data_IF_049350676230
#
_entry.id   IF_049350676230
#
_cell.length_a   1.000
_cell.length_b   1.000
_cell.length_c   1.000
_cell.angle_alpha   90.00
_cell.angle_beta   90.00
_cell.angle_gamma   90.00
#
_symmetry.space_group_name_H-M   'P 1'
#
loop_
_entity.id
_entity.type
_entity.pdbx_description
1 polymer ?
#
# COMPACT_ATOMS: atom_id res chain seq x y z
N UNK A 1 -29.39 -58.08 -28.60
CA UNK A 1 -29.12 -58.65 -27.18
C UNK A 1 -29.45 -58.11 -26.12
N UNK A 2 -30.68 -57.72 -25.62
CA UNK A 2 -30.72 -57.17 -24.38
C UNK A 2 -30.36 -58.08 -22.79
N UNK A 3 -30.20 -57.80 -21.94
CA UNK A 3 -31.32 -57.34 -21.18
C UNK A 3 -31.54 -56.02 -20.27
N UNK A 4 -32.61 -55.74 -19.99
CA UNK A 4 -33.06 -54.89 -18.96
C UNK A 4 -32.90 -55.57 -17.96
N UNK A 5 -32.87 -54.62 -16.51
CA UNK A 5 -33.27 -55.48 -15.33
C UNK A 5 -33.53 -54.19 -14.57
N UNK A 6 -34.77 -53.86 -13.61
CA UNK A 6 -35.55 -52.77 -12.86
C UNK A 6 -35.04 -52.59 -11.34
N UNK A 7 -35.26 -51.89 -10.99
CA UNK A 7 -36.04 -51.89 -9.22
C UNK A 7 -35.13 -51.73 -8.19
N UNK A 8 -34.47 -51.44 -7.17
CA UNK A 8 -35.24 -50.48 -6.29
C UNK A 8 -35.19 -49.38 -5.56
N UNK A 9 -35.84 -48.46 -5.13
CA UNK A 9 -35.96 -47.21 -4.13
C UNK A 9 -36.23 -47.91 -2.81
N UNK A 10 -35.18 -47.53 -2.02
CA UNK A 10 -35.30 -47.26 -0.37
C UNK A 10 -35.41 -45.66 0.30
N UNK A 11 -36.40 -45.50 0.37
CA UNK A 11 -36.65 -44.14 1.14
C UNK A 11 -36.12 -44.39 2.37
N UNK A 12 -35.17 -43.57 2.78
CA UNK A 12 -35.07 -43.32 4.68
C UNK A 12 -35.16 -41.98 5.37
N UNK A 13 -36.03 -42.14 6.16
CA UNK A 13 -37.09 -40.70 6.14
C UNK A 13 -35.89 -40.09 7.33
N UNK A 14 -36.33 -38.92 7.13
CA UNK A 14 -35.62 -37.55 7.81
C UNK A 14 -36.02 -37.97 9.72
N UNK A 15 -35.27 -38.00 10.44
CA UNK A 15 -35.73 -37.70 12.09
C UNK A 15 -34.39 -36.31 12.04
N UNK A 16 -34.95 -35.44 12.58
CA UNK A 16 -34.42 -34.13 13.09
C UNK A 16 -34.25 -34.80 14.15
N UNK A 17 -32.31 -34.80 14.38
CA UNK A 17 -31.30 -34.60 15.77
C UNK A 17 -31.89 -33.07 16.46
N UNK A 18 -32.60 -33.46 17.38
CA UNK A 18 -32.70 -32.42 18.59
C UNK A 18 -31.25 -32.23 19.46
N UNK A 19 -30.52 -31.21 18.55
CA UNK A 19 -29.26 -30.65 19.70
C UNK A 19 -29.59 -29.89 20.59
N UNK A 20 -29.51 -30.55 21.97
CA UNK A 20 -29.98 -29.44 23.49
C UNK A 20 -28.18 -29.43 23.69
N UNK A 21 -28.13 -28.21 22.81
CA UNK A 21 -26.60 -27.43 23.56
C UNK A 21 -26.77 -26.81 24.84
N UNK A 22 -26.82 -27.22 26.18
CA UNK A 22 -26.44 -26.71 27.19
C UNK A 22 -25.48 -25.84 27.32
N UNK A 23 -26.05 -24.58 27.94
CA UNK A 23 -25.64 -23.24 27.74
C UNK A 23 -25.04 -23.40 29.02
N UNK A 24 -23.79 -23.12 29.43
CA UNK A 24 -23.16 -22.67 30.76
C UNK A 24 -23.40 -21.37 31.42
N UNK A 25 -24.03 -22.66 32.85
CA UNK A 25 -24.07 -20.79 33.64
C UNK A 25 -23.03 -20.28 33.74
N UNK A 26 -22.68 -19.10 33.40
CA UNK A 26 -21.90 -17.91 34.08
C UNK A 26 -22.49 -17.45 35.39
N UNK A 27 -21.71 -17.34 36.89
CA UNK A 27 -22.00 -17.19 37.79
C UNK A 27 -21.21 -15.68 37.62
N UNK A 28 -22.00 -14.17 38.08
CA UNK A 28 -21.56 -12.69 37.64
C UNK A 28 -20.39 -12.83 38.70
N UNK A 29 -19.75 -12.70 38.45
CA UNK A 29 -18.13 -11.95 39.03
C UNK A 29 -18.50 -10.76 39.41
N UNK A 30 -18.48 -10.32 40.87
CA UNK A 30 -18.22 -9.45 41.56
C UNK A 30 -16.88 -8.42 41.03
N UNK A 31 -16.83 -7.55 40.76
CA UNK A 31 -16.53 -6.42 40.74
C UNK A 31 -15.58 -5.97 41.87
N UNK A 32 -14.19 -6.47 41.51
CA UNK A 32 -12.83 -6.43 42.53
C UNK A 32 -12.22 -4.95 42.07
N UNK A 33 -12.44 -4.23 42.89
CA UNK A 33 -11.75 -3.00 42.72
C UNK A 33 -9.96 -3.56 42.61
N UNK A 34 -9.85 -3.21 41.42
CA UNK A 34 -8.06 -3.33 41.37
C UNK A 34 -8.27 -1.94 41.51
N UNK A 35 -7.29 -1.35 42.54
CA UNK A 35 -6.29 -0.08 42.73
C UNK A 35 -5.20 0.14 41.67
N UNK A 36 -4.94 0.61 40.90
CA UNK A 36 -3.59 0.69 40.78
C UNK A 36 -2.67 0.99 41.35
N UNK A 37 -1.85 0.51 41.29
CA UNK A 37 -0.62 0.59 42.08
C UNK A 37 -0.05 1.90 41.03
N UNK A 38 0.46 3.30 42.14
CA UNK A 38 1.61 3.91 41.88
C UNK A 38 2.58 3.85 41.10
N UNK A 39 2.80 4.75 40.66
CA UNK A 39 4.09 4.58 39.78
C UNK A 39 5.72 4.23 40.62
N UNK A 40 6.33 3.88 39.39
CA UNK A 40 7.76 3.19 39.68
C UNK A 40 8.47 2.85 38.55
N UNK A 41 9.32 3.95 37.69
CA UNK A 41 10.74 3.37 36.80
C UNK A 41 9.73 2.84 35.49
N UNK A 42 9.81 3.85 34.80
CA UNK A 42 9.94 3.40 32.89
C UNK A 42 10.59 4.41 32.80
N UNK A 43 11.64 4.07 32.13
CA UNK A 43 12.77 4.65 31.53
C UNK A 43 12.98 5.43 30.25
N UNK A 44 13.33 6.58 29.76
CA UNK A 44 14.72 7.42 29.17
C UNK A 44 13.73 7.21 27.78
N UNK A 45 12.56 7.18 26.89
CA UNK A 45 12.22 6.81 25.73
C UNK A 45 10.77 7.44 25.69
N UNK A 46 10.18 8.06 26.92
CA UNK A 46 9.22 8.98 26.56
C UNK A 46 9.57 10.41 26.47
N UNK A 47 10.68 10.79 27.31
CA UNK A 47 11.27 11.88 26.78
C UNK A 47 11.69 12.72 25.34
N UNK A 48 12.06 11.54 24.71
CA UNK A 48 12.14 12.10 23.56
C UNK A 48 11.20 12.35 22.59
N UNK A 49 9.92 11.49 23.11
CA UNK A 49 8.65 11.83 22.08
C UNK A 49 7.80 12.94 22.56
N UNK A 50 8.20 13.33 23.94
CA UNK A 50 7.61 15.16 24.33
C UNK A 50 8.00 15.62 23.71
N UNK A 51 9.36 15.98 23.83
CA UNK A 51 10.31 16.81 22.85
C UNK A 51 9.98 16.98 20.98
N UNK A 52 9.75 16.10 20.54
CA UNK A 52 8.80 16.14 19.31
C UNK A 52 7.67 16.61 18.82
N UNK A 53 6.75 16.45 20.11
CA UNK A 53 5.29 16.76 20.06
C UNK A 53 5.54 18.03 20.34
N UNK A 54 6.30 18.79 21.33
CA UNK A 54 6.55 20.48 21.57
C UNK A 54 7.15 21.16 20.72
N UNK A 55 8.09 20.37 19.60
CA UNK A 55 8.25 21.44 18.72
C UNK A 55 7.33 21.31 17.39
N UNK A 56 6.69 20.56 17.39
CA UNK A 56 5.31 20.93 16.77
C UNK A 56 4.35 21.77 16.87
N UNK A 57 4.08 22.21 18.00
CA UNK A 57 3.64 23.00 18.65
C UNK A 57 4.09 24.65 18.43
N UNK A 58 5.27 24.63 18.34
CA UNK A 58 6.19 25.85 18.11
C UNK A 58 5.99 26.75 16.97
N UNK A 59 6.06 25.04 15.55
CA UNK A 59 5.86 25.98 14.25
C UNK A 59 4.39 26.78 14.23
N UNK A 60 3.63 26.34 15.04
CA UNK A 60 2.04 26.61 14.89
C UNK A 60 1.76 27.80 15.25
N UNK A 61 2.69 28.34 16.46
CA UNK A 61 2.88 29.60 16.83
C UNK A 61 3.43 31.15 16.33
N UNK A 62 4.51 30.44 15.21
CA UNK A 62 5.36 31.34 15.20
C UNK A 62 5.07 31.23 13.23
N UNK A 63 3.39 31.92 13.01
CA UNK A 63 3.09 32.57 11.75
C UNK A 63 3.57 31.87 10.36
N UNK A 64 3.81 30.86 10.33
CA UNK A 64 4.11 30.63 8.72
C UNK A 64 3.55 30.34 7.93
N UNK A 65 3.79 31.43 6.89
CA UNK A 65 2.73 31.88 5.84
C UNK A 65 2.50 30.45 5.29
N UNK A 66 0.88 30.33 5.86
CA UNK A 66 0.00 29.43 5.10
C UNK A 66 -0.47 29.81 3.63
N UNK A 67 0.97 28.93 2.89
CA UNK A 67 0.33 28.86 1.26
C UNK A 67 -0.87 29.01 1.12
N UNK A 68 -0.89 29.92 0.47
CA UNK A 68 -2.21 30.09 0.06
C UNK A 68 -2.61 29.63 -1.11
N UNK A 69 -3.58 28.52 -1.27
CA UNK A 69 -3.84 27.36 -2.10
C UNK A 69 -4.04 28.12 -3.62
N UNK A 70 -2.93 27.86 -4.04
CA UNK A 70 -2.82 28.03 -5.53
C UNK A 70 -3.75 27.27 -6.38
N UNK A 71 -4.69 28.13 -7.55
CA UNK A 71 -5.40 27.13 -8.29
C UNK A 71 -4.77 26.03 -8.71
N UNK A 72 -5.20 24.51 -8.62
CA UNK A 72 -4.32 23.34 -8.86
C UNK A 72 -3.87 23.85 -10.49
N UNK A 73 -2.85 23.70 -11.24
CA UNK A 73 -2.69 23.99 -12.49
C UNK A 73 -3.33 22.75 -13.54
N UNK A 74 -3.88 22.65 -14.47
CA UNK A 74 -4.59 21.91 -15.29
C UNK A 74 -3.57 21.12 -15.61
N UNK A 75 -3.60 19.50 -15.30
CA UNK A 75 -3.02 18.54 -15.60
C UNK A 75 -3.03 17.90 -17.37
N UNK A 76 -1.79 18.43 -17.99
CA UNK A 76 -1.67 18.65 -19.12
C UNK A 76 -1.52 17.19 -20.11
N UNK A 77 -2.83 17.12 -20.38
CA UNK A 77 -2.95 15.56 -21.69
C UNK A 77 -1.90 15.24 -22.55
N UNK A 78 -2.03 13.99 -22.64
CA UNK A 78 -0.94 13.57 -23.65
C UNK A 78 0.31 12.46 -23.12
N UNK A 79 1.07 12.57 -23.76
CA UNK A 79 1.94 11.37 -23.45
C UNK A 79 3.38 12.15 -22.72
N UNK A 80 3.40 11.01 -21.30
CA UNK A 80 4.40 11.47 -20.50
C UNK A 80 6.04 10.30 -20.47
N UNK A 81 6.68 11.04 -20.78
CA UNK A 81 7.97 10.24 -20.53
C UNK A 81 8.29 9.48 -19.17
N UNK A 82 8.50 8.45 -18.98
CA UNK A 82 8.93 7.87 -18.02
C UNK A 82 10.54 7.62 -17.56
N UNK A 83 11.26 8.36 -16.12
CA UNK A 83 12.35 8.54 -16.19
C UNK A 83 12.54 7.83 -14.49
N UNK A 84 13.15 6.29 -14.67
CA UNK A 84 13.13 5.84 -13.08
C UNK A 84 14.29 6.01 -12.45
N UNK A 85 14.38 5.16 -11.27
CA UNK A 85 15.07 5.90 -10.30
C UNK A 85 16.84 5.53 -11.36
N UNK A 86 16.73 4.84 -12.20
CA UNK A 86 18.46 4.63 -12.81
C UNK A 86 18.30 5.42 -13.91
N UNK A 87 17.48 5.95 -14.68
CA UNK A 87 17.62 6.93 -16.26
C UNK A 87 18.39 8.03 -16.37
N UNK A 88 18.93 8.21 -16.64
CA UNK A 88 20.02 9.78 -17.25
C UNK A 88 18.28 9.94 -17.88
N UNK A 89 18.06 11.35 -18.12
CA UNK A 89 16.82 12.01 -19.15
C UNK A 89 17.46 12.26 -20.21
N UNK A 90 17.28 11.50 -21.53
CA UNK A 90 17.94 12.29 -22.87
C UNK A 90 17.44 13.76 -22.97
N UNK A 91 18.53 14.83 -23.25
CA UNK A 91 17.65 15.84 -23.71
C UNK A 91 16.56 15.93 -24.64
N UNK A 92 16.86 15.24 -25.82
CA UNK A 92 16.54 14.65 -26.99
C UNK A 92 14.63 14.69 -26.61
N UNK A 93 14.22 13.72 -25.10
CA UNK A 93 12.61 13.65 -24.94
C UNK A 93 11.92 15.13 -24.90
N UNK A 94 13.06 15.71 -24.02
CA UNK A 94 12.52 17.27 -24.00
C UNK A 94 11.92 18.22 -25.34
N UNK A 95 12.84 18.11 -26.29
CA UNK A 95 12.80 18.64 -27.17
C UNK A 95 11.40 17.86 -28.53
N UNK A 96 11.23 16.71 -28.01
CA UNK A 96 10.28 16.55 -28.64
C UNK A 96 8.64 16.28 -28.55
N UNK A 97 8.11 17.01 -29.27
CA UNK A 97 6.76 17.98 -29.15
C UNK A 97 5.85 16.78 -29.20
N UNK A 98 5.37 15.35 -29.02
CA UNK A 98 4.89 14.38 -28.68
C UNK A 98 4.62 14.25 -26.92
N UNK A 99 5.37 15.20 -26.42
CA UNK A 99 5.82 14.44 -25.01
C UNK A 99 5.37 16.11 -23.88
N UNK A 100 4.63 15.41 -23.08
CA UNK A 100 3.47 16.96 -22.37
C UNK A 100 4.74 17.19 -20.89
N UNK A 101 5.28 16.18 -20.70
CA UNK A 101 5.76 16.45 -19.65
C UNK A 101 6.98 14.98 -19.09
N UNK A 102 7.28 14.68 -17.96
CA UNK A 102 8.32 13.61 -17.43
C UNK A 102 7.54 13.42 -16.29
N UNK A 103 7.90 12.04 -16.04
CA UNK A 103 7.93 11.32 -14.44
C UNK A 103 8.63 10.65 -13.87
N UNK A 104 8.87 11.63 -12.70
CA UNK A 104 10.69 10.71 -11.85
C UNK A 104 10.14 10.06 -10.72
N UNK A 105 10.70 9.33 -9.99
CA UNK A 105 10.47 8.51 -9.10
C UNK A 105 11.41 8.48 -8.18
N UNK A 106 11.50 7.67 -6.55
CA UNK A 106 12.46 6.89 -5.64
C UNK A 106 11.75 5.88 -4.91
N UNK A 107 12.03 5.26 -4.44
CA UNK A 107 12.15 4.64 -3.64
C UNK A 107 12.05 4.68 -2.17
N UNK A 108 10.78 4.22 -1.51
CA UNK A 108 10.73 4.32 0.00
C UNK A 108 12.05 4.23 1.00
N UNK A 109 12.22 2.87 0.68
CA UNK A 109 13.74 2.67 1.19
C UNK A 109 15.11 3.78 1.05
N UNK A 110 14.95 4.25 0.34
CA UNK A 110 16.00 5.40 0.12
C UNK A 110 15.67 6.54 0.35
N UNK A 111 14.53 6.75 -0.30
CA UNK A 111 14.34 8.68 0.79
C UNK A 111 13.98 8.75 2.44
N UNK A 112 13.67 7.09 2.80
CA UNK A 112 13.81 7.26 4.19
C UNK A 112 14.77 6.00 5.13
N UNK A 113 15.79 6.02 4.92
CA UNK A 113 16.31 5.13 4.78
C UNK A 113 16.77 4.67 6.66
N UNK A 114 16.31 5.70 7.63
CA UNK A 114 16.42 5.30 8.72
C UNK A 114 14.50 6.14 9.58
N UNK A 115 14.20 5.65 10.30
CA UNK A 115 13.04 6.59 11.39
C UNK A 115 13.42 7.62 11.76
N UNK A 116 12.32 8.26 10.90
CA UNK A 116 11.91 9.97 10.96
C UNK A 116 13.18 10.53 9.73
N UNK A 117 14.12 10.13 9.50
CA UNK A 117 15.72 10.85 8.20
C UNK A 117 14.68 10.43 6.80
N UNK A 118 14.56 12.13 6.24
CA UNK A 118 14.39 11.68 5.21
C UNK A 118 15.27 12.38 4.38
N UNK A 119 15.70 11.49 3.00
CA UNK A 119 17.21 12.26 2.14
C UNK A 119 15.95 12.13 0.90
N UNK A 120 16.18 12.95 0.37
CA UNK A 120 15.16 13.66 -0.97
C UNK A 120 16.46 14.24 -1.94
N UNK A 121 17.68 13.90 -1.83
CA UNK A 121 18.90 14.18 -2.58
C UNK A 121 18.93 13.71 -4.19
N UNK A 122 19.15 11.57 -4.09
CA UNK A 122 18.63 11.61 -5.06
C UNK A 122 17.16 12.03 -6.26
N UNK A 123 15.93 12.06 -5.34
CA UNK A 123 14.55 12.68 -6.52
C UNK A 123 15.16 14.35 -6.76
N UNK A 124 15.82 14.76 -5.73
CA UNK A 124 16.31 16.40 -6.36
C UNK A 124 16.99 16.28 -6.88
N UNK A 125 17.95 15.50 -7.40
CA UNK A 125 18.78 15.33 -8.29
C UNK A 125 18.08 14.88 -9.71
N UNK A 126 16.87 14.46 -10.05
CA UNK A 126 16.09 13.85 -11.07
C UNK A 126 15.41 15.05 -11.18
N UNK A 127 15.07 15.35 -10.41
CA UNK A 127 13.83 16.76 -10.09
C UNK A 127 14.52 17.85 -11.58
N UNK A 128 15.99 18.06 -11.22
CA UNK A 128 17.05 19.00 -11.36
C UNK A 128 17.56 18.64 -12.77
N UNK A 129 17.48 17.21 -13.38
CA UNK A 129 18.00 16.86 -14.30
C UNK A 129 16.63 16.93 -15.31
N UNK A 130 15.15 16.85 -14.98
CA UNK A 130 14.74 17.04 -16.16
C UNK A 130 13.93 19.06 -16.22
N UNK A 131 14.48 19.25 -15.50
CA UNK A 131 14.53 20.89 -15.75
C UNK A 131 15.70 20.81 -16.47
N UNK A 132 16.48 20.58 -16.03
CA UNK A 132 17.92 20.52 -17.14
C UNK A 132 17.92 20.61 -18.59
N UNK A 133 16.91 19.04 -18.63
CA UNK A 133 16.61 18.80 -19.96
C UNK A 133 15.77 19.28 -20.63
N UNK A 134 14.91 20.77 -19.68
CA UNK A 134 13.91 21.45 -20.53
C UNK A 134 12.58 21.00 -20.33
N UNK A 135 11.98 20.08 -19.34
CA UNK A 135 10.79 19.94 -18.74
C UNK A 135 10.39 21.02 -18.18
N UNK A 136 8.94 21.13 -18.05
CA UNK A 136 8.44 21.94 -17.27
C UNK A 136 7.31 21.56 -16.86
N UNK A 137 6.96 20.48 -16.98
CA UNK A 137 5.84 19.80 -16.22
C UNK A 137 6.41 18.43 -15.83
N UNK A 138 6.60 17.91 -14.77
CA UNK A 138 7.23 17.03 -13.79
C UNK A 138 5.58 16.27 -12.79
N UNK A 139 5.33 15.04 -13.23
CA UNK A 139 5.20 14.28 -12.38
C UNK A 139 5.49 13.63 -10.92
N UNK A 140 6.04 14.03 -9.94
CA UNK A 140 6.72 13.02 -8.99
C UNK A 140 6.59 11.85 -7.94
N UNK A 141 7.14 10.74 -7.70
CA UNK A 141 6.50 9.69 -6.42
C UNK A 141 7.28 9.33 -5.84
N UNK A 142 7.00 8.82 -4.49
CA UNK A 142 8.03 7.98 -4.22
C UNK A 142 7.04 6.65 -4.13
N UNK A 143 8.19 5.61 -4.50
CA UNK A 143 7.58 4.02 -4.35
C UNK A 143 7.00 3.63 -3.02
N UNK A 144 6.24 3.36 -2.32
CA UNK A 144 5.86 3.15 -1.42
C UNK A 144 5.41 1.88 -1.18
N UNK A 145 5.71 1.03 -2.31
CA UNK A 145 5.36 -0.61 -2.04
C UNK A 145 5.89 -1.55 -1.23
N UNK A 146 5.44 -2.66 -1.28
CA UNK A 146 6.18 -3.68 -0.89
C UNK A 146 7.51 -3.97 -0.33
N UNK A 147 8.10 -4.02 -1.50
CA UNK A 147 9.37 -4.59 -1.94
C UNK A 147 10.31 -3.03 -1.86
N UNK A 148 9.41 -2.27 -1.50
CA UNK A 148 10.42 -0.71 -1.28
C UNK A 148 10.33 0.29 -0.08
N UNK A 149 9.73 -0.60 0.87
CA UNK A 149 9.52 -0.25 2.29
C UNK A 149 10.83 -0.79 2.91
N UNK A 150 10.95 0.48 3.59
CA UNK A 150 12.58 0.45 4.32
C UNK A 150 12.58 -0.90 5.02
N UNK A 151 13.90 -1.35 5.32
CA UNK A 151 13.99 -2.67 5.88
C UNK A 151 13.96 -2.33 7.54
N UNK A 152 14.25 -1.00 8.38
CA UNK A 152 14.26 -0.68 9.72
C UNK A 152 12.65 -0.89 10.39
N UNK A 153 11.91 -0.54 9.16
CA UNK A 153 10.09 -0.52 9.39
C UNK A 153 9.66 -2.20 9.15
N UNK A 154 10.19 -2.72 8.53
CA UNK A 154 10.17 -3.98 8.21
C UNK A 154 10.74 -4.73 9.91
N UNK A 155 11.61 -4.47 10.05
CA UNK A 155 12.05 -5.05 11.17
C UNK A 155 11.65 -4.53 12.57
N UNK A 156 10.79 -3.36 12.84
CA UNK A 156 9.74 -3.30 13.97
C UNK A 156 8.83 -3.77 14.00
N UNK A 157 8.38 -4.40 12.59
CA UNK A 157 6.68 -5.33 13.20
C UNK A 157 7.01 -6.57 13.39
N UNK A 158 5.80 -6.95 14.30
CA UNK A 158 6.18 -8.55 14.65
C UNK A 158 5.78 -9.35 13.47
N UNK A 159 5.80 -11.07 13.30
CA UNK A 159 5.72 -11.79 12.14
C UNK A 159 4.86 -12.12 11.57
N UNK A 160 3.43 -11.88 12.83
CA UNK A 160 2.16 -11.71 12.42
C UNK A 160 0.72 -10.63 12.04
N UNK A 161 2.46 -9.43 11.73
CA UNK A 161 2.19 -8.40 10.98
C UNK A 161 2.64 -7.63 9.77
N UNK A 162 3.26 -9.20 9.02
CA UNK A 162 3.43 -9.07 7.64
C UNK A 162 3.21 -10.88 7.04
N UNK A 163 3.51 -10.59 5.81
CA UNK A 163 2.85 -11.90 5.50
C UNK A 163 4.54 -11.52 4.12
N UNK A 164 5.06 -12.90 3.93
CA UNK A 164 5.93 -13.65 2.88
C UNK A 164 5.23 -13.53 1.52
N UNK A 165 5.28 -12.80 0.84
CA UNK A 165 4.79 -13.32 -0.69
C UNK A 165 5.49 -13.40 -1.21
N UNK A 166 5.70 -14.61 -2.41
CA UNK A 166 6.56 -15.01 -3.56
C UNK A 166 6.39 -13.93 -4.71
N UNK A 167 7.76 -13.45 -5.16
CA UNK A 167 7.66 -13.32 -6.14
C UNK A 167 7.54 -13.67 -7.66
N UNK A 168 6.37 -13.60 -8.50
CA UNK A 168 6.14 -14.63 -9.45
C UNK A 168 6.51 -14.15 -10.78
N UNK A 169 6.94 -12.87 -10.81
CA UNK A 169 7.34 -12.52 -11.80
C UNK A 169 9.22 -12.51 -12.32
N UNK A 170 9.38 -13.75 -13.77
CA UNK A 170 10.55 -13.85 -14.00
C UNK A 170 11.32 -12.86 -14.43
N UNK A 171 11.00 -11.69 -14.55
CA UNK A 171 11.67 -10.40 -14.85
C UNK A 171 12.45 -9.95 -14.03
N UNK A 172 12.05 -9.94 -12.75
CA UNK A 172 12.14 -9.03 -11.69
C UNK A 172 14.00 -10.14 -10.88
N UNK A 173 14.70 -9.16 -10.29
CA UNK A 173 15.43 -9.63 -9.26
C UNK A 173 15.41 -10.38 -8.10
N UNK A 174 14.10 -10.61 -7.57
CA UNK A 174 13.73 -11.33 -6.63
C UNK A 174 12.50 -11.69 -7.06
N UNK A 175 12.60 -12.76 -8.30
CA UNK A 175 11.72 -13.46 -8.64
C UNK A 175 12.11 -14.92 -7.74
N UNK A 176 10.94 -15.83 -7.57
CA UNK A 176 11.47 -16.83 -6.85
C UNK A 176 11.68 -16.50 -5.31
N UNK A 177 11.70 -15.63 -4.86
CA UNK A 177 12.16 -15.03 -3.45
C UNK A 177 10.85 -14.20 -2.42
N UNK A 178 10.66 -14.43 -1.60
CA UNK A 178 9.73 -13.94 -0.47
C UNK A 178 9.93 -12.15 -0.44
N UNK A 179 8.93 -11.80 -0.67
CA UNK A 179 8.77 -9.86 -0.36
C UNK A 179 8.12 -9.64 0.66
N UNK A 180 8.49 -9.65 1.69
CA UNK A 180 7.95 -9.14 3.32
C UNK A 180 7.12 -7.96 3.25
N UNK A 181 5.55 -7.95 2.81
CA UNK A 181 4.89 -7.53 2.78
C UNK A 181 4.42 -6.92 4.38
N UNK A 182 3.92 -5.57 5.14
CA UNK A 182 3.27 -5.36 5.85
C UNK A 182 1.78 -5.06 5.75
N UNK A 183 1.43 -5.25 6.63
CA UNK A 183 -0.06 -5.32 6.61
C UNK A 183 -0.41 -3.69 6.60
N UNK A 184 -1.25 -3.46 5.11
CA UNK A 184 -1.68 -2.05 5.10
C UNK A 184 -2.25 -1.42 6.51
N UNK A 185 -2.66 -2.39 6.69
CA UNK A 185 -3.37 -1.60 8.25
C UNK A 185 -3.13 -1.75 9.58
N UNK A 186 -2.06 -2.26 9.60
CA UNK A 186 -1.25 -2.04 10.94
C UNK A 186 -0.50 -0.71 10.89
N UNK A 187 -1.25 -0.44 12.27
CA UNK A 187 -0.88 1.32 12.92
C UNK A 187 0.79 1.49 12.77
N UNK A 188 1.68 0.93 12.51
CA UNK A 188 2.92 1.70 12.55
C UNK A 188 3.22 1.80 11.48
N UNK A 189 2.92 0.85 10.37
CA UNK A 189 3.08 0.86 9.12
C UNK A 189 2.43 1.60 8.44
N UNK A 190 1.32 1.91 8.77
CA UNK A 190 0.53 2.91 7.85
C UNK A 190 0.90 4.63 8.16
N UNK A 191 0.86 4.39 9.58
CA UNK A 191 1.48 5.91 10.39
C UNK A 191 2.82 6.31 9.50
N UNK A 192 3.80 5.53 9.15
CA UNK A 192 4.62 5.60 8.31
C UNK A 192 4.65 5.72 6.96
N UNK A 193 3.34 5.66 6.60
CA UNK A 193 3.23 6.36 5.50
C UNK A 193 2.73 7.31 5.10
N UNK A 194 1.64 7.73 6.13
CA UNK A 194 0.90 9.11 6.52
C UNK A 194 2.45 10.38 6.47
N UNK A 195 3.27 9.90 7.24
CA UNK A 195 4.59 10.44 7.83
C UNK A 195 5.42 11.24 6.54
N UNK A 196 5.98 9.98 5.53
CA UNK A 196 6.56 9.76 4.34
C UNK A 196 5.58 10.93 3.17
N UNK A 197 4.35 10.90 3.40
CA UNK A 197 3.46 11.78 2.31
C UNK A 197 3.63 13.14 3.15
N UNK A 198 3.03 13.29 4.30
CA UNK A 198 3.27 14.59 4.67
C UNK A 198 4.90 15.03 4.46
N UNK A 199 5.92 14.75 4.53
CA UNK A 199 7.28 14.87 4.79
C UNK A 199 7.49 15.47 2.85
N UNK A 200 7.37 14.10 1.90
CA UNK A 200 7.22 14.16 0.44
C UNK A 200 6.73 15.62 -0.01
N UNK A 201 5.51 16.02 0.46
CA UNK A 201 4.78 17.00 0.81
C UNK A 201 5.26 18.50 0.53
N UNK A 202 5.76 18.78 2.19
CA UNK A 202 6.87 19.81 2.22
C UNK A 202 7.65 20.08 1.90
N UNK A 203 8.51 19.36 0.89
CA UNK A 203 9.56 19.06 0.14
C UNK A 203 9.19 19.61 -1.16
N UNK A 204 8.03 19.37 -1.84
CA UNK A 204 8.13 19.63 -3.18
C UNK A 204 7.02 20.17 -3.76
N UNK A 205 5.67 20.52 -2.42
CA UNK A 205 4.33 21.46 -2.88
C UNK A 205 4.51 22.64 -3.48
N UNK A 206 5.99 23.17 -3.19
CA UNK A 206 6.06 24.60 -3.99
C UNK A 206 6.59 24.81 -4.98
N UNK A 207 7.55 23.64 -5.51
CA UNK A 207 8.15 23.51 -7.07
C UNK A 207 6.92 23.83 -7.71
N UNK A 208 6.81 25.27 -8.96
CA UNK A 208 6.08 25.05 -10.06
C UNK A 208 6.02 24.26 -10.96
N UNK A 209 7.42 23.49 -11.17
CA UNK A 209 7.22 22.66 -12.57
C UNK A 209 7.03 21.52 -11.90
N UNK A 210 6.49 21.45 -10.63
CA UNK A 210 5.72 20.00 -9.87
C UNK A 210 4.47 20.01 -10.85
N UNK A 211 3.63 19.34 -11.33
CA UNK A 211 2.05 19.79 -11.61
C UNK A 211 1.43 18.82 -10.73
N UNK A 212 1.81 17.68 -10.89
CA UNK A 212 1.32 15.89 -10.20
C UNK A 212 2.11 15.44 -9.50
N UNK A 213 1.34 14.52 -8.48
CA UNK A 213 2.06 13.79 -7.58
C UNK A 213 1.34 12.80 -7.95
N UNK A 214 2.71 11.35 -7.38
CA UNK A 214 1.72 9.88 -7.10
C UNK A 214 1.44 9.46 -5.68
N UNK A 215 1.10 10.49 -4.94
CA UNK A 215 1.52 10.29 -3.25
C UNK A 215 -0.11 9.76 -2.98
N UNK A 216 -1.16 9.25 -3.94
CA UNK A 216 -2.34 8.46 -3.41
C UNK A 216 -2.55 6.76 -3.32
N UNK A 217 -1.21 5.98 -3.35
CA UNK A 217 -1.11 4.60 -3.64
C UNK A 217 -1.30 3.99 -2.41
N UNK A 218 -1.74 3.38 -2.71
CA UNK A 218 -2.28 2.77 -0.94
C UNK A 218 -2.35 0.89 -0.38
N UNK A 219 -2.47 0.59 -2.10
CA UNK A 219 -2.53 -1.10 -1.67
C UNK A 219 -1.61 -1.27 -2.89
N UNK A 220 0.00 -1.29 -2.85
CA UNK A 220 0.76 -2.30 -3.98
C UNK A 220 1.85 -2.74 -3.35
N UNK A 221 2.20 -3.54 -4.43
CA UNK A 221 3.31 -4.59 -4.41
C UNK A 221 5.05 -4.01 -4.32
N UNK A 222 4.86 -3.83 -5.90
CA UNK A 222 5.81 -3.48 -6.24
C UNK A 222 6.45 -2.10 -7.76
N UNK A 223 5.18 -1.46 -7.39
CA UNK A 223 5.19 -0.33 -8.26
C UNK A 223 4.13 0.57 -7.25
N UNK A 224 3.88 2.07 -7.81
CA UNK A 224 2.74 2.93 -7.23
C UNK A 224 1.44 2.26 -7.50
N UNK A 225 1.42 1.65 -8.76
CA UNK A 225 0.05 0.76 -8.74
C UNK A 225 -0.72 0.21 -7.79
N UNK A 226 -1.54 0.40 -8.14
CA UNK A 226 -2.50 -1.09 -7.18
C UNK A 226 -2.70 -2.00 -7.78
N UNK A 227 -1.91 -3.02 -7.25
CA UNK A 227 -1.93 -4.53 -7.73
C UNK A 227 -0.54 -4.77 -6.20
N UNK A 228 -1.67 -5.13 -5.37
CA UNK A 228 -1.29 -6.53 -4.77
C UNK A 228 -0.70 -7.70 -5.10
N UNK A 229 0.13 -8.26 -4.41
CA UNK A 229 0.59 -9.57 -5.24
C UNK A 229 -0.81 -10.70 -4.33
N UNK A 230 -1.31 -10.86 -5.62
CA UNK A 230 -2.55 -11.92 -5.54
C UNK A 230 -2.56 -13.02 -6.25
N UNK A 231 -1.20 -13.38 -6.94
CA UNK A 231 -1.33 -15.00 -7.35
C UNK A 231 -1.98 -16.24 -6.73
N UNK A 232 -2.76 -16.80 -7.42
CA UNK A 232 -3.15 -18.21 -6.73
C UNK A 232 -2.03 -19.42 -8.13
N UNK A 233 -1.36 -20.36 -8.01
CA UNK A 233 -1.31 -21.36 -8.58
C UNK A 233 0.18 -21.73 -8.21
N UNK A 234 1.02 -22.20 -9.53
CA UNK A 234 2.29 -22.97 -9.34
C UNK A 234 3.15 -21.48 -9.99
N UNK A 235 3.89 -20.85 -8.92
CA UNK A 235 5.55 -20.63 -9.44
C UNK A 235 6.51 -21.74 -9.63
N UNK A 236 6.69 -21.38 -10.83
CA UNK A 236 7.83 -22.20 -11.70
C UNK A 236 9.25 -21.76 -11.08
N UNK A 237 9.94 -22.13 -9.81
CA UNK A 237 11.18 -21.49 -9.65
C UNK A 237 12.21 -22.33 -10.25
N UNK A 238 13.27 -21.57 -10.02
CA UNK A 238 14.62 -22.39 -10.86
C UNK A 238 14.85 -23.77 -9.92
N UNK A 239 15.58 -24.72 -10.76
CA UNK A 239 15.73 -26.17 -9.82
C UNK A 239 16.71 -26.30 -9.24
N UNK A 240 17.10 -26.62 -7.84
CA UNK A 240 17.72 -26.42 -7.23
C UNK A 240 19.35 -27.58 -7.48
N UNK A 241 20.68 -26.96 -7.39
CA UNK A 241 20.53 -25.77 -5.72
C UNK A 241 20.58 -24.12 -6.13
N UNK A 242 19.71 -23.15 -5.61
CA UNK A 242 19.56 -21.81 -5.66
C UNK A 242 20.39 -21.64 -3.99
N UNK A 243 20.82 -20.44 -4.45
CA UNK A 243 21.92 -19.31 -3.25
C UNK A 243 20.49 -18.72 -2.41
N UNK A 244 20.12 -19.11 -1.14
CA UNK A 244 19.03 -18.03 -0.50
C UNK A 244 19.50 -16.77 -0.58
N UNK A 245 18.30 -15.77 -0.93
CA UNK A 245 16.99 -16.47 -0.21
C UNK A 245 16.03 -16.79 -1.40
N UNK A 246 16.35 -17.17 -2.47
CA UNK A 246 15.79 -17.93 -3.80
C UNK A 246 15.32 -19.36 -3.28
N UNK A 247 13.83 -19.38 -3.10
CA UNK A 247 13.51 -20.60 -3.43
C UNK A 247 13.88 -21.74 -4.63
N UNK A 248 13.54 -22.79 -4.67
CA UNK A 248 13.73 -23.56 -5.72
C UNK A 248 12.46 -24.51 -6.23
N UNK A 249 12.56 -25.12 -7.09
CA UNK A 249 11.65 -26.21 -7.84
C UNK A 249 10.47 -25.33 -7.64
N UNK A 250 9.28 -25.92 -7.93
CA UNK A 250 7.72 -25.48 -8.52
C UNK A 250 7.18 -25.24 -6.87
N UNK A 251 6.42 -24.02 -6.83
CA UNK A 251 6.04 -23.49 -5.35
C UNK A 251 4.44 -23.48 -5.66
N UNK A 252 3.42 -24.14 -4.97
CA UNK A 252 2.24 -23.88 -5.10
C UNK A 252 1.83 -22.48 -4.04
N UNK A 253 1.21 -22.12 -4.43
CA UNK A 253 0.86 -20.51 -3.57
C UNK A 253 -0.79 -20.47 -3.97
N UNK A 254 -1.07 -19.46 -2.69
CA UNK A 254 -1.97 -18.74 -2.64
C UNK A 254 -2.12 -17.89 -1.86
N UNK A 255 -1.50 -16.86 -2.52
CA UNK A 255 -1.59 -15.73 -1.89
C UNK A 255 -2.52 -14.71 -1.82
N UNK A 256 -3.87 -14.98 -2.38
CA UNK A 256 -5.09 -14.49 -1.82
C UNK A 256 -5.46 -14.96 -0.61
N UNK A 257 -5.18 -16.09 -0.15
CA UNK A 257 -5.32 -16.66 0.70
C UNK A 257 -4.66 -16.11 2.23
N UNK A 258 -3.47 -16.19 1.92
CA UNK A 258 -2.37 -15.50 2.99
C UNK A 258 -2.73 -14.01 3.33
N UNK A 259 -3.67 -12.97 2.30
CA UNK A 259 -3.85 -11.76 2.92
C UNK A 259 -5.36 -12.14 3.64
N UNK A 260 -6.35 -12.67 3.14
CA UNK A 260 -7.49 -13.38 3.87
C UNK A 260 -6.85 -13.53 5.43
N UNK A 261 -6.22 -14.55 5.74
CA UNK A 261 -5.60 -15.48 6.55
C UNK A 261 -4.94 -13.92 7.70
N UNK A 262 -4.35 -13.28 7.33
CA UNK A 262 -3.84 -12.09 7.82
C UNK A 262 -5.05 -11.29 8.38
N UNK A 263 -6.48 -11.17 7.94
CA UNK A 263 -7.52 -10.41 8.17
C UNK A 263 -7.74 -8.81 6.85
N UNK A 264 -7.15 -9.77 6.15
CA UNK A 264 -7.25 -8.16 5.35
C UNK A 264 -9.45 -8.28 4.60
N UNK A 265 -9.68 -7.13 5.00
CA UNK A 265 -11.45 -7.47 4.43
C UNK A 265 -11.58 -5.78 3.99
N UNK A 266 -11.98 -5.21 2.70
CA UNK A 266 -12.73 -3.96 1.71
C UNK A 266 -12.65 -3.10 3.11
N UNK A 267 -13.66 -2.86 4.21
CA UNK A 267 -13.79 -2.04 4.90
C UNK A 267 -11.95 -1.61 5.75
N UNK A 268 -11.13 -2.17 5.91
CA UNK A 268 -10.25 -1.66 6.59
C UNK A 268 -9.24 -1.74 5.55
N UNK A 269 -9.24 -1.83 4.38
CA UNK A 269 -8.41 -1.29 2.87
C UNK A 269 -9.19 -0.07 2.74
N UNK A 270 -10.41 0.19 2.48
CA UNK A 270 -11.07 1.15 1.93
C UNK A 270 -10.98 2.33 3.12
N UNK A 271 -10.71 2.38 4.51
CA UNK A 271 -10.69 2.95 5.74
C UNK A 271 -8.73 3.55 5.55
N UNK A 272 -7.57 2.72 4.96
CA UNK A 272 -6.86 3.16 4.64
C UNK A 272 -6.31 4.07 3.09
N UNK A 273 -7.11 3.70 2.17
CA UNK A 273 -7.48 4.54 0.84
C UNK A 273 -7.14 5.98 1.35
N UNK A 274 -8.52 5.81 2.00
CA UNK A 274 -9.37 7.23 2.62
C UNK A 274 -8.62 8.09 3.38
N UNK A 275 -7.92 7.46 4.25
CA UNK A 275 -6.44 8.15 4.95
C UNK A 275 -5.29 8.67 4.17
N UNK A 276 -4.73 7.69 3.66
CA UNK A 276 -3.54 8.42 2.59
C UNK A 276 -4.30 9.35 1.15
N UNK A 277 -5.78 8.63 1.17
CA UNK A 277 -5.56 10.28 -0.02
C UNK A 277 -5.80 11.44 0.17
N UNK A 278 -6.57 11.61 1.51
CA UNK A 278 -6.59 12.49 2.59
C UNK A 278 -5.40 13.41 3.30
N UNK A 279 -4.37 12.28 3.35
CA UNK A 279 -2.84 12.58 3.40
C UNK A 279 -2.26 13.42 2.20
N UNK A 280 -2.75 12.71 1.03
CA UNK A 280 -2.19 13.24 -0.20
C UNK A 280 -2.98 14.76 -1.00
N UNK A 281 -3.76 15.09 -0.54
CA UNK A 281 -4.66 15.89 -0.48
C UNK A 281 -4.05 17.05 0.29
N UNK A 282 -3.79 16.59 1.56
CA UNK A 282 -3.13 18.42 2.30
C UNK A 282 -1.78 18.02 2.23
N UNK A 283 -1.36 17.19 2.17
CA UNK A 283 0.44 17.35 1.41
C UNK A 283 0.80 18.00 0.44
N UNK A 284 -0.42 18.24 -0.53
CA UNK A 284 -0.22 18.46 -2.14
C UNK A 284 -1.64 19.28 -2.56
N UNK A 285 -1.60 20.40 -1.77
CA UNK A 285 -2.99 21.76 -1.69
C UNK A 285 -2.86 22.04 -3.58
N UNK A 286 -1.93 21.83 -4.29
CA UNK A 286 -1.73 22.82 -5.33
C UNK A 286 -0.89 22.05 -6.60
N UNK A 287 -1.07 20.46 -6.30
CA UNK A 287 -0.54 19.22 -7.39
C UNK A 287 -2.09 18.64 -7.86
N UNK A 288 -2.06 18.53 -9.53
CA UNK A 288 -3.07 16.87 -9.55
C UNK A 288 -2.30 15.66 -8.75
N UNK A 289 -3.76 14.82 -8.29
CA UNK A 289 -3.17 13.39 -7.40
C UNK A 289 -3.62 12.79 -8.53
N UNK A 290 -2.27 11.57 -8.34
CA UNK A 290 -2.51 10.33 -8.99
C UNK A 290 -3.06 9.43 -8.09
N UNK A 291 -4.31 8.81 -8.55
CA UNK A 291 -5.13 7.64 -7.64
C UNK A 291 -4.90 6.63 -8.61
N UNK A 292 -3.49 5.53 -8.53
CA UNK A 292 -3.13 4.39 -9.01
C UNK A 292 -4.50 3.52 -8.67
N UNK A 293 -5.70 3.29 -9.21
CA UNK A 293 -6.55 2.15 -9.36
C UNK A 293 -6.18 1.16 -10.08
N UNK A 294 -5.97 -0.13 -9.48
CA UNK A 294 -6.13 -1.22 -10.92
C UNK A 294 -7.15 -2.23 -10.51
N UNK A 295 -7.28 -2.91 -10.59
CA UNK A 295 -8.18 -4.64 -10.49
C UNK A 295 -7.47 -5.64 -9.62
N UNK A 296 -8.21 -5.99 -8.71
CA UNK A 296 -7.60 -7.41 -8.19
C UNK A 296 -8.19 -8.57 -9.38
N UNK A 297 -7.27 -9.52 -8.96
CA UNK A 297 -7.56 -10.77 -10.05
C UNK A 297 -8.32 -11.80 -9.93
N UNK A 298 -8.26 -11.81 -8.43
CA UNK A 298 -8.92 -12.94 -7.69
C UNK A 298 -10.35 -12.53 -6.99
N UNK A 299 -11.58 -13.14 -7.24
CA UNK A 299 -12.81 -12.59 -7.08
C UNK A 299 -13.06 -12.62 -5.18
N UNK A 300 -12.15 -13.75 -4.60
CA UNK A 300 -12.29 -13.61 -3.15
C UNK A 300 -11.75 -11.94 -2.64
N UNK A 301 -11.23 -11.19 -3.31
CA UNK A 301 -10.91 -10.15 -2.79
C UNK A 301 -12.04 -9.11 -3.57
N UNK A 302 -11.88 -9.04 -5.21
CA UNK A 302 -12.34 -8.04 -6.00
C UNK A 302 -13.99 -7.71 -5.89
N UNK A 303 -14.37 -9.08 -5.34
CA UNK A 303 -15.77 -8.45 -5.37
C UNK A 303 -16.52 -8.93 -3.79
N UNK A 304 -17.42 -8.33 -3.31
CA UNK A 304 -18.25 -8.65 -2.12
C UNK A 304 -19.12 -10.18 -1.95
N UNK A 305 -19.41 -10.83 -2.95
CA UNK A 305 -20.22 -11.65 -3.29
C UNK A 305 -19.29 -12.88 -4.39
N UNK A 306 -18.24 -12.50 -4.89
CA UNK A 306 -17.64 -13.42 -5.57
C UNK A 306 -17.91 -13.21 -6.68
N UNK A 307 -18.51 -12.71 -7.23
CA UNK A 307 -19.47 -12.82 -8.48
C UNK A 307 -18.49 -12.69 -9.96
N UNK A 308 -17.97 -13.33 -10.59
CA UNK A 308 -16.93 -13.01 -11.62
C UNK A 308 -17.70 -11.87 -12.62
N UNK A 309 -19.06 -11.75 -12.75
CA UNK A 309 -19.90 -11.09 -13.72
C UNK A 309 -19.63 -9.32 -13.42
N UNK A 310 -19.55 -9.12 -12.26
CA UNK A 310 -18.87 -7.82 -11.63
C UNK A 310 -17.60 -7.24 -11.85
N UNK A 311 -16.60 -8.35 -12.51
CA UNK A 311 -15.40 -8.12 -13.43
C UNK A 311 -14.38 -7.30 -12.70
N UNK A 312 -13.19 -7.50 -12.57
CA UNK A 312 -11.69 -7.11 -11.79
C UNK A 312 -11.60 -6.14 -11.27
N UNK A 313 -12.59 -4.86 -11.32
CA UNK A 313 -12.61 -3.79 -10.30
C UNK A 313 -12.79 -3.87 -9.55
N UNK A 314 -12.55 -4.40 -8.64
CA UNK A 314 -12.97 -4.22 -7.02
C UNK A 314 -13.94 -3.43 -6.34
N UNK A 315 -14.93 -3.56 -5.40
CA UNK A 315 -15.40 -2.43 -5.09
C UNK A 315 -15.09 -1.82 -3.83
N UNK A 316 -13.82 -2.24 -3.56
CA UNK A 316 -12.93 -1.11 -3.10
C UNK A 316 -12.31 -0.10 -4.37
N UNK A 317 -12.39 -0.29 -4.81
CA UNK A 317 -12.25 0.84 -6.37
C UNK A 317 -13.08 1.28 -6.58
N UNK A 318 -14.15 0.89 -6.57
CA UNK A 318 -15.77 1.56 -6.76
C UNK A 318 -16.06 2.82 -5.73
N UNK A 319 -15.67 2.25 -4.14
CA UNK A 319 -15.77 2.79 -3.18
C UNK A 319 -14.73 3.96 -2.75
N UNK A 320 -13.79 3.96 -3.28
CA UNK A 320 -12.47 5.01 -3.22
C UNK A 320 -12.82 6.10 -4.43
N UNK A 321 -13.20 5.28 -5.72
CA UNK A 321 -13.77 6.53 -6.53
C UNK A 321 -15.17 7.23 -6.39
N UNK A 322 -16.20 7.06 -5.19
CA UNK A 322 -17.15 7.40 -4.97
C UNK A 322 -16.45 8.28 -3.40
N UNK A 323 -15.55 7.80 -3.01
CA UNK A 323 -15.20 8.83 -1.86
C UNK A 323 -14.51 10.12 -2.31
N UNK A 324 -13.89 9.76 -3.72
CA UNK A 324 -12.95 10.93 -4.13
C UNK A 324 -14.06 12.31 -4.71
N UNK A 325 -14.96 11.42 -5.84
CA UNK A 325 -15.33 12.04 -6.65
C UNK A 325 -16.79 12.83 -6.33
N UNK A 326 -17.60 11.86 -5.26
CA UNK A 326 -19.08 12.17 -4.68
C UNK A 326 -19.98 11.42 -5.11
N UNK A 327 -19.84 10.78 -6.14
CA UNK A 327 -21.12 9.77 -6.66
C UNK A 327 -22.09 8.84 -6.16
#
# INVERSE_FOLDING_TARGET
MEPETHSSLNQTKNQPMKNLVKKPKVKPRKNRDLMIPGDSALSGQRALILAAVLMSWYAIASGTNMAQAQSVPAYPKGVWAAAGVDDDIPPELANNLGIVGVGVNEDWSVVNPAPGVYDWSQLDSRVAGAKAAGFRKISIAVTDSSSKTPAWLLDLLAPDQKIALIDNASQHKTFCQNINSALYWNPVFHQARLDLIAAFGAHYTNDPAIVATNAAAFANHNSNDWNIQDFVGTVRCPSCPQPPPTLCDSQTVDQVQQWLDAGWTEAKMLRVGKEIIDAAAAAFPNQNIKLPIGGLTDNRMSTPDGDPAHGNYSQLARDIENYVYGN
#
